data_IF_236147830324
#
_entry.id   IF_236147830324
#
_cell.length_a   1.000
_cell.length_b   1.000
_cell.length_c   1.000
_cell.angle_alpha   90.00
_cell.angle_beta   90.00
_cell.angle_gamma   90.00
#
_symmetry.space_group_name_H-M   'P 1'
#
loop_
_entity.id
_entity.type
_entity.pdbx_description
1 polymer ?
#
# COMPACT_ATOMS: atom_id res chain seq x y z
N UNK A 1 -12.98 14.41 -26.95
CA UNK A 1 -12.46 13.16 -27.32
C UNK A 1 -10.93 13.06 -25.95
N UNK A 2 -11.35 12.08 -25.72
CA UNK A 2 -9.98 12.07 -24.73
C UNK A 2 -8.78 11.23 -25.66
N UNK A 3 -7.74 11.53 -25.75
CA UNK A 3 -6.86 11.46 -26.57
C UNK A 3 -5.14 11.13 -25.85
N UNK A 4 -5.61 11.19 -24.61
CA UNK A 4 -4.41 11.29 -23.43
C UNK A 4 -5.09 9.97 -22.85
N UNK A 5 -3.98 9.66 -21.95
CA UNK A 5 -4.20 8.39 -20.69
C UNK A 5 -3.91 9.39 -19.52
N UNK A 6 -4.97 9.38 -18.90
CA UNK A 6 -5.35 10.48 -17.49
C UNK A 6 -5.55 9.52 -16.54
N UNK A 7 -4.38 9.10 -15.43
CA UNK A 7 -4.41 8.43 -14.08
C UNK A 7 -4.73 9.14 -12.99
N UNK A 8 -5.76 8.90 -12.29
CA UNK A 8 -5.69 9.61 -10.68
C UNK A 8 -5.52 8.59 -9.97
N UNK A 9 -4.05 8.92 -9.30
CA UNK A 9 -3.79 8.04 -8.15
C UNK A 9 -4.02 8.22 -7.34
N UNK A 10 -4.66 7.33 -6.26
CA UNK A 10 -5.19 7.34 -4.87
C UNK A 10 -4.41 6.60 -4.08
N UNK A 11 -4.41 6.91 -3.12
CA UNK A 11 -3.02 6.56 -2.25
C UNK A 11 -2.12 5.24 -2.84
N UNK A 12 -1.19 6.07 -3.19
CA UNK A 12 -0.16 5.44 -3.66
C UNK A 12 0.94 5.52 -2.99
N UNK A 13 1.69 4.58 -2.33
CA UNK A 13 2.89 4.99 -1.53
C UNK A 13 3.80 4.18 -2.22
N UNK A 14 5.45 4.74 -1.27
CA UNK A 14 6.53 4.33 -2.15
C UNK A 14 7.32 4.14 -0.26
N UNK A 15 8.49 3.59 -0.67
CA UNK A 15 9.27 3.43 0.34
C UNK A 15 10.35 4.76 1.21
N UNK A 16 10.12 5.20 -0.36
CA UNK A 16 11.07 6.51 -0.22
C UNK A 16 10.19 7.92 -0.62
N UNK A 17 9.15 7.09 -0.62
CA UNK A 17 7.93 8.94 -0.51
C UNK A 17 7.51 9.43 0.81
N UNK A 18 7.04 10.60 0.13
CA UNK A 18 6.42 11.56 1.47
C UNK A 18 4.81 11.35 1.87
N UNK A 19 4.57 9.91 1.60
CA UNK A 19 2.87 9.97 2.02
C UNK A 19 2.57 9.43 3.77
N UNK A 20 1.65 9.71 3.94
CA UNK A 20 1.06 9.45 5.14
C UNK A 20 1.89 8.03 5.54
N UNK A 21 2.07 6.56 5.35
CA UNK A 21 2.27 5.88 5.68
C UNK A 21 4.11 6.07 5.73
N UNK A 22 4.78 7.13 5.28
CA UNK A 22 5.99 7.00 5.41
C UNK A 22 6.29 7.72 7.00
N UNK A 23 5.23 8.96 6.68
CA UNK A 23 5.45 9.59 8.50
C UNK A 23 4.72 8.59 9.30
N UNK A 24 3.91 8.05 9.44
CA UNK A 24 3.32 7.14 10.28
C UNK A 24 4.65 6.46 10.74
N UNK A 25 5.34 5.21 9.66
CA UNK A 25 6.72 4.36 10.01
C UNK A 25 8.07 5.33 10.74
N UNK A 26 7.99 6.60 10.29
CA UNK A 26 9.23 7.61 11.05
C UNK A 26 8.71 7.60 12.27
N UNK A 27 7.67 8.30 12.62
CA UNK A 27 6.93 8.57 13.88
C UNK A 27 6.96 7.32 14.81
N UNK A 28 6.84 6.27 14.24
CA UNK A 28 6.72 4.52 15.37
C UNK A 28 8.00 4.46 15.56
N UNK A 29 9.22 4.97 14.29
CA UNK A 29 10.69 4.34 14.83
C UNK A 29 11.27 5.32 15.39
N UNK A 30 10.65 6.58 15.69
CA UNK A 30 11.31 7.63 16.79
C UNK A 30 10.65 7.56 18.00
N UNK A 31 9.50 6.71 18.15
CA UNK A 31 9.19 6.71 19.26
C UNK A 31 7.89 7.83 19.94
N UNK A 32 7.61 7.96 18.14
CA UNK A 32 6.49 9.53 18.27
C UNK A 32 5.15 8.40 17.98
N UNK A 33 4.02 8.85 18.25
CA UNK A 33 2.73 9.38 18.22
C UNK A 33 1.85 9.48 17.05
N UNK A 34 1.56 8.78 15.91
CA UNK A 34 1.43 9.34 14.63
C UNK A 34 0.00 10.21 14.64
N UNK A 35 -0.20 11.26 13.90
CA UNK A 35 -1.36 11.99 14.27
C UNK A 35 -2.76 11.25 13.87
N UNK A 36 -3.76 11.21 14.79
CA UNK A 36 -4.55 10.53 14.77
C UNK A 36 -5.32 11.14 12.91
N UNK A 37 -5.83 9.88 12.28
CA UNK A 37 -6.14 10.21 10.92
C UNK A 37 -7.94 9.41 10.80
N UNK A 38 -8.87 9.89 10.66
CA UNK A 38 -10.34 8.78 10.19
C UNK A 38 -10.81 8.49 9.07
N UNK A 39 -9.68 9.12 7.87
CA UNK A 39 -10.16 9.21 6.58
C UNK A 39 -9.91 7.29 6.21
N UNK A 40 -10.23 6.98 5.52
CA UNK A 40 -10.24 4.94 4.98
C UNK A 40 -9.17 5.19 4.35
N UNK A 41 -8.12 4.66 3.58
CA UNK A 41 -7.01 5.00 2.31
C UNK A 41 -7.51 3.73 2.04
N UNK A 42 -7.03 3.83 0.63
CA UNK A 42 -7.22 2.26 -0.11
C UNK A 42 -5.27 1.67 -0.69
N UNK A 43 -4.60 1.96 0.34
CA UNK A 43 -2.95 2.18 -0.12
C UNK A 43 -2.90 1.09 -1.49
N UNK A 44 -1.83 1.28 -2.37
CA UNK A 44 -1.51 0.33 -3.52
C UNK A 44 0.12 0.85 -3.25
N UNK A 45 1.14 -0.41 -3.59
CA UNK A 45 2.30 -0.07 -3.49
C UNK A 45 2.60 0.61 -4.96
N UNK A 46 3.47 1.24 -4.73
CA UNK A 46 3.98 1.74 -6.45
C UNK A 46 4.17 1.14 -8.00
N UNK A 47 4.71 0.24 -7.09
CA UNK A 47 5.25 -1.23 -8.03
C UNK A 47 4.56 -1.56 -8.85
N UNK A 48 3.15 -1.22 -7.80
CA UNK A 48 1.89 -2.12 -8.67
C UNK A 48 1.28 -0.98 -9.55
N UNK A 49 1.38 0.10 -8.72
CA UNK A 49 0.72 1.15 -9.84
C UNK A 49 1.92 1.76 -11.46
N UNK A 50 3.21 1.63 -11.03
CA UNK A 50 3.84 1.76 -12.19
C UNK A 50 3.28 0.69 -13.29
N UNK A 51 3.67 -0.68 -12.96
CA UNK A 51 3.12 -2.10 -13.66
C UNK A 51 2.29 -1.80 -14.81
N UNK A 52 0.77 -1.32 -13.54
CA UNK A 52 -0.26 -0.77 -14.14
C UNK A 52 0.14 0.54 -15.29
N UNK A 53 0.42 0.84 -15.34
CA UNK A 53 0.98 2.24 -15.72
C UNK A 53 1.29 1.64 -17.25
N UNK A 54 2.18 1.48 -16.95
CA UNK A 54 3.38 1.28 -18.03
C UNK A 54 2.83 -0.31 -19.31
N UNK A 55 1.62 -0.93 -19.03
CA UNK A 55 0.78 -1.80 -19.20
C UNK A 55 0.16 -1.12 -19.88
N UNK A 56 -0.48 -0.35 -19.69
CA UNK A 56 -1.55 0.82 -20.75
C UNK A 56 -0.83 1.30 -21.50
N UNK A 57 0.07 2.35 -21.28
CA UNK A 57 0.83 2.87 -22.40
C UNK A 57 1.94 2.06 -23.12
N UNK A 58 2.14 1.16 -22.99
CA UNK A 58 2.42 0.11 -24.18
C UNK A 58 0.89 -0.69 -25.22
N UNK A 59 0.09 -0.61 -24.86
CA UNK A 59 -0.97 -0.71 -25.56
C UNK A 59 -1.78 0.68 -25.93
N UNK A 60 -1.05 1.76 -25.69
CA UNK A 60 -2.08 3.01 -26.41
C UNK A 60 -3.18 3.25 -26.15
N UNK A 61 -3.55 2.72 -24.41
CA UNK A 61 -4.87 2.91 -24.14
C UNK A 61 -5.22 4.39 -23.96
N UNK A 62 -6.00 5.08 -23.70
CA UNK A 62 -6.33 6.69 -23.68
C UNK A 62 -7.95 6.72 -22.47
N UNK A 63 -7.91 7.49 -22.08
CA UNK A 63 -9.27 7.39 -21.26
C UNK A 63 -8.87 8.39 -19.77
N UNK A 64 -9.53 7.89 -19.02
CA UNK A 64 -9.29 8.46 -17.00
C UNK A 64 -9.99 7.69 -16.61
N UNK A 65 -9.00 7.27 -15.88
CA UNK A 65 -8.94 6.12 -14.65
C UNK A 65 -8.36 6.11 -13.52
N UNK A 66 -8.68 5.70 -12.52
CA UNK A 66 -8.91 5.81 -10.86
C UNK A 66 -7.99 4.39 -10.50
N UNK A 67 -6.81 4.87 -9.98
CA UNK A 67 -5.89 3.87 -9.70
C UNK A 67 -5.85 3.80 -7.93
N UNK A 68 -5.71 2.82 -7.61
CA UNK A 68 -6.07 2.94 -6.28
C UNK A 68 -6.04 1.19 -5.60
N UNK A 69 -5.43 1.13 -4.19
CA UNK A 69 -5.74 -0.54 -3.47
C UNK A 69 -7.09 -1.03 -3.68
N UNK A 70 -7.28 -2.27 -3.49
CA UNK A 70 -8.35 -2.68 -3.80
C UNK A 70 -9.14 -2.51 -1.95
N UNK A 71 -8.51 -2.82 -0.84
CA UNK A 71 -8.99 -2.83 0.49
C UNK A 71 -8.95 -1.50 0.79
N UNK A 72 -10.16 -1.49 1.68
CA UNK A 72 -10.06 -0.69 2.45
C UNK A 72 -9.25 -0.79 3.79
N UNK A 73 -8.57 0.36 4.66
CA UNK A 73 -7.84 0.28 5.20
C UNK A 73 -8.07 1.43 6.28
N UNK A 74 -8.28 1.66 7.71
CA UNK A 74 -8.26 2.73 8.46
C UNK A 74 -7.02 2.38 8.90
N UNK A 75 -6.39 3.92 10.02
CA UNK A 75 -4.71 3.72 9.76
C UNK A 75 -4.96 2.98 11.75
N UNK A 76 -5.26 2.54 12.12
CA UNK A 76 -5.30 1.45 13.22
C UNK A 76 -4.93 0.37 12.48
N UNK A 77 -5.24 0.14 11.54
CA UNK A 77 -4.85 -1.34 10.99
C UNK A 77 -3.42 -1.35 10.36
N UNK A 78 -2.92 0.03 9.91
CA UNK A 78 -1.76 -0.18 9.09
C UNK A 78 -0.70 0.26 10.68
N UNK A 79 -0.95 0.85 11.74
CA UNK A 79 -0.20 1.28 12.70
C UNK A 79 0.18 0.04 13.25
N UNK A 80 -1.14 -0.80 13.78
CA UNK A 80 -0.37 -1.65 13.69
C UNK A 80 0.45 -3.26 13.29
N UNK A 81 0.14 -3.18 11.87
CA UNK A 81 1.12 -3.79 11.26
C UNK A 81 2.63 -3.30 11.10
N UNK A 82 2.84 -1.66 11.38
CA UNK A 82 4.35 -1.26 11.32
C UNK A 82 4.98 -1.53 12.58
N UNK A 83 4.06 -1.49 13.74
CA UNK A 83 3.83 -1.40 14.88
C UNK A 83 5.14 -2.85 15.40
N UNK A 84 4.11 -4.00 14.63
CA UNK A 84 4.58 -5.24 14.79
C UNK A 84 6.25 -5.74 13.75
N UNK A 85 6.14 -5.58 12.38
CA UNK A 85 7.53 -5.30 11.61
C UNK A 85 8.28 -4.62 12.57
N UNK A 86 8.52 -3.46 12.94
CA UNK A 86 9.11 -2.53 13.50
C UNK A 86 9.69 -3.03 15.38
N UNK A 87 8.81 -4.19 15.58
CA UNK A 87 9.77 -5.27 16.74
C UNK A 87 9.97 -6.26 16.30
N UNK A 88 9.71 -6.91 15.56
CA UNK A 88 10.38 -8.13 14.64
C UNK A 88 11.34 -7.87 14.39
N UNK A 89 11.80 -6.42 13.06
CA UNK A 89 12.88 -6.00 12.81
C UNK A 89 14.16 -5.36 14.86
N UNK A 90 13.55 -4.80 15.49
CA UNK A 90 14.58 -5.00 16.38
C UNK A 90 14.96 -6.43 16.81
N UNK A 91 13.98 -6.93 16.96
CA UNK A 91 14.64 -8.19 17.97
C UNK A 91 15.25 -8.65 17.25
N UNK A 92 15.61 -8.73 15.53
CA UNK A 92 16.20 -9.42 14.72
C UNK A 92 17.66 -9.30 14.64
N UNK A 93 17.76 -7.85 14.43
CA UNK A 93 18.86 -6.59 14.75
C UNK A 93 19.41 -7.13 16.54
N UNK A 94 18.76 -7.27 17.31
CA UNK A 94 19.09 -7.38 18.87
C UNK A 94 19.53 -8.80 19.15
N UNK A 95 19.34 -10.03 18.44
CA UNK A 95 19.46 -11.48 18.55
C UNK A 95 18.13 -11.63 19.43
N UNK A 96 17.08 -11.07 19.85
CA UNK A 96 16.28 -11.00 20.65
C UNK A 96 14.99 -11.96 20.59
N UNK A 97 14.62 -12.84 19.41
CA UNK A 97 13.76 -13.44 19.28
C UNK A 97 13.81 -14.61 20.04
N UNK A 98 12.22 -14.36 20.02
CA UNK A 98 11.90 -15.36 21.24
C UNK A 98 10.48 -16.79 20.13
N UNK A 99 10.41 -17.50 20.36
CA UNK A 99 9.77 -18.58 19.82
C UNK A 99 7.85 -17.54 19.31
N UNK A 100 7.97 -16.83 20.51
CA UNK A 100 6.58 -16.37 20.33
C UNK A 100 6.69 -15.47 19.11
N UNK A 101 8.00 -14.57 18.80
CA UNK A 101 8.41 -13.20 17.80
C UNK A 101 8.58 -13.94 17.05
N UNK A 102 8.96 -15.09 16.52
CA UNK A 102 8.85 -16.04 15.43
C UNK A 102 7.88 -16.47 14.36
N UNK A 103 6.80 -16.57 15.59
CA UNK A 103 5.38 -17.29 15.14
C UNK A 103 4.61 -16.63 13.76
N UNK A 104 4.09 -17.25 13.27
CA UNK A 104 3.07 -17.05 12.09
C UNK A 104 2.11 -15.84 12.67
N UNK A 105 2.11 -14.34 12.15
CA UNK A 105 1.37 -13.74 11.95
C UNK A 105 0.15 -13.46 11.17
N UNK A 106 -0.74 -13.15 11.03
CA UNK A 106 -1.81 -13.66 9.99
C UNK A 106 -1.97 -12.30 9.29
N UNK A 107 -2.04 -12.36 8.27
CA UNK A 107 -2.48 -11.01 7.19
C UNK A 107 -3.20 -10.78 7.68
N UNK A 108 -2.52 -8.87 7.48
CA UNK A 108 -3.32 -7.99 8.30
C UNK A 108 -5.02 -7.84 7.22
N UNK A 109 -5.56 -9.08 6.44
CA UNK A 109 -6.58 -9.01 5.87
C UNK A 109 -7.92 -9.34 6.97
N UNK A 110 -7.79 -9.68 8.02
CA UNK A 110 -9.05 -9.99 9.03
C UNK A 110 -9.80 -9.15 9.16
N UNK A 111 -9.97 -8.00 8.86
CA UNK A 111 -10.73 -6.59 9.57
C UNK A 111 -11.14 -6.48 8.26
N UNK A 112 -12.79 -5.89 8.41
CA UNK A 112 -13.37 -5.32 7.24
C UNK A 112 -13.79 -3.92 8.01
N UNK A 113 -13.70 -3.16 6.77
CA UNK A 113 -13.61 -1.93 6.76
C UNK A 113 -14.71 -1.24 5.68
N UNK A 114 -15.33 -0.38 6.55
CA UNK A 114 -16.62 0.33 5.67
C UNK A 114 -16.26 1.24 4.93
N UNK A 115 -15.79 0.89 3.21
CA UNK A 115 -15.02 2.06 2.75
C UNK A 115 -15.60 2.61 1.57
N UNK A 116 -17.41 2.15 1.67
CA UNK A 116 -17.91 2.01 0.60
C UNK A 116 -18.43 3.44 -0.27
N UNK A 117 -18.19 4.76 0.90
CA UNK A 117 -18.41 6.11 0.35
C UNK A 117 -17.35 6.38 -0.24
N UNK A 118 -15.97 6.06 0.00
CA UNK A 118 -15.02 6.61 -0.36
C UNK A 118 -14.52 5.65 -1.23
N UNK A 119 -15.06 4.60 -1.59
CA UNK A 119 -14.28 3.99 -2.31
C UNK A 119 -14.01 4.33 -4.13
N UNK A 120 -12.72 4.28 -4.76
CA UNK A 120 -12.64 4.46 -5.83
C UNK A 120 -13.59 3.41 -6.86
N UNK A 121 -13.53 4.03 -8.12
CA UNK A 121 -14.35 3.74 -9.15
C UNK A 121 -13.30 2.79 -9.64
N UNK A 122 -12.83 1.30 -9.93
CA UNK A 122 -11.67 0.54 -10.18
C UNK A 122 -12.26 0.08 -11.51
N UNK A 123 -13.07 -0.55 -11.74
CA UNK A 123 -13.41 -0.97 -13.01
C UNK A 123 -13.15 -0.81 -14.03
N UNK A 124 -13.33 0.63 -14.74
CA UNK A 124 -12.52 1.05 -15.85
C UNK A 124 -11.03 0.71 -15.82
N UNK A 125 -10.17 1.14 -14.68
CA UNK A 125 -9.04 0.15 -15.01
C UNK A 125 -9.25 -1.32 -15.17
N UNK A 126 -9.59 -2.29 -14.36
CA UNK A 126 -9.60 -3.26 -14.47
C UNK A 126 -9.84 -4.27 -15.66
N UNK A 127 -10.76 -3.07 -16.48
CA UNK A 127 -11.30 -3.55 -17.86
C UNK A 127 -10.32 -3.51 -19.08
N UNK A 128 -9.92 -2.36 -18.80
CA UNK A 128 -8.58 -1.58 -19.70
C UNK A 128 -7.77 -2.69 -19.02
N UNK A 129 -7.23 -2.99 -17.97
CA UNK A 129 -6.15 -3.89 -17.96
C UNK A 129 -6.78 -5.90 -18.85
N UNK A 130 -7.75 -6.05 -18.10
CA UNK A 130 -8.00 -7.24 -18.83
C UNK A 130 -7.98 -7.09 -20.66
N UNK A 131 -8.57 -6.15 -20.96
CA UNK A 131 -8.23 -6.20 -22.57
C UNK A 131 -6.68 -5.75 -23.16
N UNK A 132 -5.62 -5.73 -22.16
CA UNK A 132 -4.54 -5.73 -22.59
C UNK A 132 -3.65 -7.08 -22.33
N UNK A 133 -4.92 -8.23 -21.99
CA UNK A 133 -4.62 -9.55 -22.07
C UNK A 133 -3.52 -9.78 -20.94
N UNK A 134 -3.85 -9.71 -19.89
CA UNK A 134 -3.28 -9.38 -18.51
C UNK A 134 -5.10 -9.78 -17.31
N UNK A 135 -4.77 -10.32 -16.24
CA UNK A 135 -5.75 -10.91 -15.77
C UNK A 135 -6.35 -9.62 -14.76
N UNK A 136 -6.46 -8.21 -15.53
CA UNK A 136 -7.04 -7.24 -14.77
C UNK A 136 -6.17 -6.40 -13.55
N UNK A 137 -6.97 -5.82 -12.82
CA UNK A 137 -5.89 -4.91 -11.87
C UNK A 137 -6.20 -5.90 -10.27
N UNK A 138 -4.79 -6.28 -10.09
CA UNK A 138 -4.92 -7.33 -9.43
C UNK A 138 -3.30 -6.77 -8.52
N UNK A 139 -3.37 -5.66 -7.58
CA UNK A 139 -2.26 -5.39 -6.85
C UNK A 139 -1.29 -6.48 -6.12
N UNK A 140 -0.12 -7.06 -6.59
CA UNK A 140 0.84 -7.88 -5.88
C UNK A 140 1.78 -7.60 -4.86
N UNK A 141 1.64 -6.53 -4.58
CA UNK A 141 2.52 -6.61 -3.44
C UNK A 141 2.06 -5.87 -1.80
N UNK A 142 2.24 -7.45 -1.11
CA UNK A 142 1.15 -6.95 -0.13
C UNK A 142 1.62 -5.85 0.95
N UNK A 143 0.87 -5.37 1.73
CA UNK A 143 1.18 -4.12 2.53
C UNK A 143 2.11 -4.91 3.41
N UNK A 144 2.29 -5.42 3.89
CA UNK A 144 3.05 -6.05 5.01
C UNK A 144 5.05 -6.02 4.15
N UNK A 145 4.80 -6.44 3.31
CA UNK A 145 5.94 -6.20 2.27
C UNK A 145 6.24 -4.73 2.21
N UNK A 146 5.32 -3.91 1.43
CA UNK A 146 5.72 -1.89 1.52
C UNK A 146 6.17 -1.63 2.35
N UNK A 147 5.64 -2.41 3.70
CA UNK A 147 5.67 -1.89 5.04
C UNK A 147 7.02 -2.20 5.42
N UNK A 148 7.74 -3.10 5.38
CA UNK A 148 8.74 -3.39 5.65
C UNK A 148 9.90 -2.79 4.56
N UNK A 149 9.66 -2.55 3.22
CA UNK A 149 10.44 -1.76 2.70
C UNK A 149 10.81 -0.50 3.23
N UNK A 150 9.67 0.06 3.64
CA UNK A 150 9.42 1.37 4.41
C UNK A 150 10.07 1.79 5.83
N UNK A 151 10.27 0.18 6.64
CA UNK A 151 11.07 0.71 7.96
C UNK A 151 12.35 0.63 7.41
N UNK A 152 12.39 -0.55 6.57
CA UNK A 152 14.08 -0.66 6.07
C UNK A 152 14.95 0.46 5.22
N UNK A 153 14.06 1.23 4.68
CA UNK A 153 14.85 2.51 4.02
C UNK A 153 14.61 3.26 5.31
N UNK A 154 13.95 3.62 5.86
CA UNK A 154 13.95 4.71 7.38
C UNK A 154 14.91 4.72 8.57
N UNK A 155 15.25 3.46 8.64
CA UNK A 155 16.77 2.68 9.29
C UNK A 155 17.75 3.39 8.60
N UNK A 156 17.97 3.11 7.28
CA UNK A 156 19.33 3.18 6.57
C UNK A 156 19.35 4.90 6.55
N UNK A 157 18.57 5.88 7.20
CA UNK A 157 18.93 7.66 7.21
C UNK A 157 18.18 7.76 8.67
#
# INVERSE_FOLDING_TARGET
>A
MVSVLNIESIDVYSPSGSSAINTWVSDIIEGRTPEPEEKIRFWVHIRDAERAIAILNSNNIVGNFQLSGRRAWNQEMVLDEINRLWTRYQNSVQGTHTIESLSNIPSPAAFQVDGSDSRPNLAPLHDALLSCGTEGWRPLVAIRVGLMECIALAVEH
#
